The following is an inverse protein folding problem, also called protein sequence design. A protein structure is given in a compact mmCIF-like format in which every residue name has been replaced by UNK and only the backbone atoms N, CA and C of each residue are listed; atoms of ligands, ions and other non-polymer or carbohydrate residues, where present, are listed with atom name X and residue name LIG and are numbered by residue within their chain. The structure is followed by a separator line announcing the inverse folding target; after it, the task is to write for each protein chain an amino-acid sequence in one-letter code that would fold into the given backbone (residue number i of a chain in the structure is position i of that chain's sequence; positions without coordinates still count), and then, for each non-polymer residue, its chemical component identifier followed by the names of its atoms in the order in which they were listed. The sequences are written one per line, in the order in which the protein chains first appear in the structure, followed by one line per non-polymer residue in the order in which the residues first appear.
data_IF_832535805071
#
_entry.id   IF_832535805071
#
_cell.length_a   1.000
_cell.length_b   1.000
_cell.length_c   1.000
_cell.angle_alpha   90.00
_cell.angle_beta   90.00
_cell.angle_gamma   90.00
#
_symmetry.space_group_name_H-M   'P 1'
#
loop_
_entity.id
_entity.type
_entity.pdbx_description
1 polymer ?
#
# COMPACT_ATOMS: atom_id res chain seq x y z
N UNK A 1 12.90 1.60 18.10
CA UNK A 1 13.95 0.78 17.35
C UNK A 1 14.12 -1.18 17.84
N UNK A 2 13.38 -2.04 17.26
CA UNK A 2 13.51 -3.31 17.64
C UNK A 2 14.42 -3.93 17.05
N UNK A 3 15.76 -3.56 17.80
CA UNK A 3 16.89 -4.14 17.43
C UNK A 3 17.11 -5.74 17.76
N UNK A 4 16.42 -6.01 16.77
CA UNK A 4 16.95 -7.72 16.59
C UNK A 4 18.25 -7.74 16.20
N UNK A 5 19.77 -8.70 16.74
CA UNK A 5 21.15 -8.90 16.62
C UNK A 5 21.07 -9.53 14.69
N UNK A 6 20.02 -9.35 14.43
CA UNK A 6 20.53 -9.55 12.46
C UNK A 6 21.03 -7.72 11.66
N UNK A 7 22.26 -7.69 11.61
CA UNK A 7 22.90 -6.61 10.82
C UNK A 7 22.35 -6.70 9.59
N UNK A 8 21.56 -7.03 8.69
CA UNK A 8 21.05 -7.44 7.27
C UNK A 8 19.61 -6.96 6.99
N UNK A 9 19.76 -6.33 5.63
CA UNK A 9 18.15 -5.98 5.53
C UNK A 9 17.74 -7.51 5.42
N UNK A 10 16.31 -7.27 5.79
CA UNK A 10 15.21 -8.68 5.35
C UNK A 10 15.32 -8.78 4.02
N UNK A 11 15.68 -10.28 3.69
CA UNK A 11 15.59 -10.31 2.10
C UNK A 11 13.74 -10.89 1.94
N UNK A 12 12.80 -10.99 2.86
CA UNK A 12 11.41 -11.35 2.67
C UNK A 12 10.82 -10.86 3.45
N UNK A 13 9.25 -10.83 3.50
CA UNK A 13 8.03 -10.78 4.37
C UNK A 13 8.26 -11.19 5.47
N UNK A 14 8.43 -12.70 5.14
CA UNK A 14 8.17 -13.70 6.38
C UNK A 14 9.42 -13.95 7.06
N UNK A 15 10.96 -13.11 6.55
CA UNK A 15 11.73 -12.93 7.67
C UNK A 15 11.11 -11.37 8.44
N UNK A 16 10.48 -10.26 7.66
CA UNK A 16 10.83 -9.16 8.53
C UNK A 16 9.51 -9.42 9.67
N UNK A 17 8.45 -10.00 9.40
CA UNK A 17 7.20 -10.70 9.93
C UNK A 17 8.25 -11.38 11.60
N UNK A 18 8.71 -12.08 11.25
CA UNK A 18 9.58 -13.18 12.30
C UNK A 18 10.26 -11.87 13.10
N UNK A 19 10.80 -11.39 12.87
CA UNK A 19 11.52 -10.03 13.38
C UNK A 19 11.13 -9.38 14.45
N UNK A 20 9.65 -9.09 13.80
CA UNK A 20 8.66 -8.12 14.53
C UNK A 20 7.69 -9.11 15.59
N UNK A 21 7.67 -10.47 15.68
CA UNK A 21 6.85 -11.89 16.03
C UNK A 21 6.51 -11.07 17.38
N UNK A 22 7.49 -11.07 18.42
CA UNK A 22 7.63 -10.11 19.48
C UNK A 22 6.25 -9.55 20.03
N UNK A 23 6.61 -8.49 19.07
CA UNK A 23 5.75 -7.33 19.23
C UNK A 23 4.43 -7.40 18.63
N UNK A 24 4.06 -8.49 17.85
CA UNK A 24 2.85 -8.97 17.19
C UNK A 24 2.17 -9.79 18.45
N UNK A 25 3.02 -10.27 19.42
CA UNK A 25 1.76 -11.21 20.80
C UNK A 25 1.86 -10.00 21.74
N UNK A 26 2.39 -9.00 21.89
CA UNK A 26 2.34 -8.06 22.75
C UNK A 26 1.24 -6.99 22.69
N UNK A 27 1.28 -6.81 21.42
CA UNK A 27 -0.40 -6.12 21.18
C UNK A 27 -1.51 -6.76 21.67
N UNK A 28 -2.33 -5.72 21.86
CA UNK A 28 -3.71 -6.15 22.34
C UNK A 28 -4.80 -6.92 20.95
N UNK A 29 -4.23 -6.11 19.86
CA UNK A 29 -5.25 -5.89 19.07
C UNK A 29 -5.45 -7.13 18.21
N UNK A 30 -6.62 -7.41 18.01
CA UNK A 30 -7.06 -8.49 17.12
C UNK A 30 -6.62 -9.40 15.57
N UNK A 31 -6.87 -7.63 15.23
CA UNK A 31 -7.01 -8.02 13.33
C UNK A 31 -5.08 -7.09 13.76
N UNK A 32 -4.44 -7.13 12.23
CA UNK A 32 -3.34 -7.06 11.95
C UNK A 32 -3.84 -6.48 9.94
N UNK A 33 -3.13 -4.93 10.67
CA UNK A 33 -3.17 -4.43 8.57
C UNK A 33 -1.69 -4.48 8.21
N UNK A 34 -1.70 -5.78 7.45
CA UNK A 34 0.21 -5.60 6.52
C UNK A 34 -0.43 -4.58 5.22
N UNK A 35 0.75 -3.50 5.19
CA UNK A 35 1.25 -2.61 4.26
C UNK A 35 2.37 -2.38 3.83
N UNK A 36 2.39 -2.39 2.30
CA UNK A 36 3.54 -1.63 1.95
C UNK A 36 3.97 -0.42 2.13
N UNK A 37 5.26 0.36 1.87
CA UNK A 37 5.60 1.91 1.69
C UNK A 37 5.32 2.46 0.56
N UNK A 38 5.25 2.10 -0.93
CA UNK A 38 5.33 1.95 -2.25
C UNK A 38 3.90 2.36 -2.43
N UNK A 39 2.74 2.23 -1.64
CA UNK A 39 1.18 2.38 -1.97
C UNK A 39 0.62 3.70 -1.66
N UNK A 40 0.03 4.40 -2.69
CA UNK A 40 -0.46 6.09 -2.42
C UNK A 40 -2.00 5.78 -2.26
N UNK A 41 -2.88 5.73 -0.98
CA UNK A 41 -4.25 5.85 -1.61
C UNK A 41 -4.79 6.21 -0.06
N UNK A 42 -6.29 6.48 -0.41
CA UNK A 42 -6.76 7.46 1.08
C UNK A 42 -8.00 6.20 1.12
N UNK A 43 -8.58 5.10 1.97
CA UNK A 43 -9.66 4.60 2.23
C UNK A 43 -9.82 4.63 3.68
N UNK A 44 -11.49 4.53 3.63
CA UNK A 44 -11.59 3.95 5.20
C UNK A 44 -11.03 2.59 5.54
N UNK A 45 -10.21 2.23 6.21
CA UNK A 45 -10.01 0.70 7.04
C UNK A 45 -10.98 0.62 7.67
N UNK A 46 -12.11 1.14 8.48
CA UNK A 46 -13.06 0.46 9.48
C UNK A 46 -13.82 0.03 7.91
N UNK A 47 -14.21 0.65 6.93
CA UNK A 47 -14.94 -0.41 5.84
C UNK A 47 -14.49 -1.50 5.65
N UNK A 48 -12.81 -1.59 5.06
CA UNK A 48 -12.63 -2.52 4.98
C UNK A 48 -12.46 -3.79 6.31
N UNK A 49 -12.44 -3.57 7.47
CA UNK A 49 -12.55 -4.64 8.57
C UNK A 49 -13.82 -4.77 8.66
N UNK A 50 -15.07 -4.08 8.30
CA UNK A 50 -16.29 -4.49 8.21
C UNK A 50 -16.67 -5.43 7.23
N UNK A 51 -16.33 -4.97 6.02
CA UNK A 51 -16.21 -6.12 5.25
C UNK A 51 -15.63 -7.09 5.59
N UNK A 52 -14.62 -7.11 6.24
CA UNK A 52 -13.77 -8.38 6.55
C UNK A 52 -14.92 -9.28 7.41
N UNK A 53 -15.15 -8.81 8.58
CA UNK A 53 -15.94 -9.33 9.80
C UNK A 53 -17.36 -10.10 9.02
N UNK A 54 -18.42 -9.36 7.70
CA UNK A 54 -19.41 -9.54 7.33
C UNK A 54 -19.28 -10.40 6.10
N UNK A 55 -18.24 -10.71 5.56
CA UNK A 55 -17.78 -11.73 4.94
C UNK A 55 -17.41 -13.46 5.06
N UNK A 56 -17.11 -13.20 6.47
CA UNK A 56 -16.22 -14.14 7.56
C UNK A 56 -14.62 -14.78 6.85
N UNK A 57 -14.32 -13.54 6.08
CA UNK A 57 -13.01 -13.78 5.45
C UNK A 57 -12.03 -14.42 6.81
N UNK A 58 -11.11 -15.15 6.51
CA UNK A 58 -9.90 -15.16 7.36
C UNK A 58 -8.56 -14.57 6.74
N UNK A 59 -8.61 -13.71 5.69
CA UNK A 59 -7.85 -12.51 5.08
C UNK A 59 -8.77 -11.71 3.98
N UNK A 60 -8.50 -10.45 4.12
CA UNK A 60 -9.16 -9.74 3.41
C UNK A 60 -7.89 -8.76 2.52
N UNK A 61 -7.88 -8.96 1.41
CA UNK A 61 -6.41 -8.40 0.62
C UNK A 61 -7.22 -7.14 0.17
N UNK A 62 -6.67 -5.50 -0.48
CA UNK A 62 -7.22 -5.10 -0.85
C UNK A 62 -6.35 -4.99 -2.72
N UNK A 63 -7.56 -3.95 -3.35
CA UNK A 63 -7.17 -4.46 -4.86
C UNK A 63 -7.49 -3.12 -5.33
N UNK A 64 -7.39 -2.87 -6.60
CA UNK A 64 -7.49 -2.18 -7.43
C UNK A 64 -7.33 -2.73 -8.93
N UNK A 65 -8.42 -2.21 -9.73
CA UNK A 65 -8.73 -2.32 -11.09
C UNK A 65 -8.21 -1.22 -12.16
N UNK A 66 -6.80 -2.06 -12.84
CA UNK A 66 -6.44 -1.16 -13.49
C UNK A 66 -5.06 -1.60 -14.18
N UNK A 67 -3.99 -0.59 -14.69
CA UNK A 67 -2.72 -1.07 -15.22
C UNK A 67 -1.73 -1.68 -14.10
N UNK A 68 -1.63 -2.89 -14.49
CA UNK A 68 -0.73 -3.44 -13.23
C UNK A 68 0.66 -2.87 -13.40
N UNK A 69 1.13 -2.50 -11.89
CA UNK A 69 2.29 -2.12 -11.45
C UNK A 69 3.70 -3.09 -11.90
N UNK A 70 5.24 -2.43 -12.06
CA UNK A 70 5.89 -3.54 -12.36
C UNK A 70 6.74 -4.13 -10.90
N UNK A 71 5.80 -4.88 -10.07
CA UNK A 71 6.26 -5.24 -9.16
C UNK A 71 6.40 -7.07 -9.32
N UNK A 72 7.93 -7.37 -8.53
CA UNK A 72 7.77 -8.43 -8.14
C UNK A 72 7.03 -9.23 -7.16
N UNK A 73 6.55 -10.65 -7.16
CA UNK A 73 5.43 -11.39 -7.10
C UNK A 73 4.16 -10.29 -6.99
N UNK A 74 3.53 -9.55 -7.96
CA UNK A 74 2.53 -9.01 -7.76
C UNK A 74 0.95 -9.88 -8.37
N UNK A 75 0.01 -9.87 -7.26
CA UNK A 75 -0.83 -10.76 -7.18
C UNK A 75 -1.84 -10.35 -7.69
N UNK A 76 -2.18 -10.93 -8.91
CA UNK A 76 -3.59 -10.48 -9.32
C UNK A 76 -4.57 -11.46 -9.35
N UNK A 77 -6.07 -10.76 -9.25
CA UNK A 77 -7.61 -12.11 -8.83
C UNK A 77 -8.47 -11.87 -10.17
N UNK A 78 -9.08 -13.66 -9.86
CA UNK A 78 -10.24 -13.58 -10.33
C UNK A 78 -10.59 -14.06 -9.29
N UNK A 79 -12.41 -13.47 -9.28
CA UNK A 79 -13.25 -13.16 -8.43
C UNK A 79 -14.91 -14.32 -8.55
N UNK A 80 -15.05 -15.00 -7.16
CA UNK A 80 -16.60 -15.38 -7.34
C UNK A 80 -17.20 -14.68 -7.01
N UNK A 81 -18.90 -14.47 -7.61
CA UNK A 81 -19.86 -13.27 -7.55
C UNK A 81 -20.04 -12.63 -6.15
N UNK A 82 -19.49 -13.07 -5.15
CA UNK A 82 -19.34 -12.49 -3.70
C UNK A 82 -18.52 -11.69 -3.43
N UNK A 83 -17.48 -11.46 -4.31
CA UNK A 83 -15.45 -10.93 -4.22
C UNK A 83 -14.78 -12.19 -3.18
N UNK A 84 -14.87 -13.13 -3.10
CA UNK A 84 -13.98 -14.41 -2.49
C UNK A 84 -13.06 -14.74 -3.98
N UNK A 85 -11.88 -14.77 -3.59
CA UNK A 85 -11.16 -14.75 -4.67
C UNK A 85 -10.75 -16.68 -4.85
N UNK A 86 -11.41 -16.39 -5.87
CA UNK A 86 -11.44 -17.94 -6.98
C UNK A 86 -9.66 -18.49 -7.40
N UNK A 87 -9.42 -17.66 -7.77
CA UNK A 87 -8.01 -17.32 -8.36
C UNK A 87 -6.90 -16.57 -8.18
N UNK A 88 -5.69 -17.17 -7.57
CA UNK A 88 -4.73 -15.63 -7.89
C UNK A 88 -3.56 -16.29 -8.59
N UNK A 89 -3.31 -15.21 -9.73
CA UNK A 89 -1.95 -15.23 -10.03
C UNK A 89 -0.97 -14.53 -9.97
N UNK A 90 -0.12 -14.74 -10.32
CA UNK A 90 1.59 -13.74 -10.21
C UNK A 90 2.02 -13.72 -11.34
N UNK A 91 2.53 -12.15 -10.76
CA UNK A 91 3.39 -11.63 -12.19
C UNK A 91 2.83 -11.25 -13.73
N UNK A 92 1.71 -11.15 -13.62
CA UNK A 92 0.67 -11.18 -15.23
C UNK A 92 1.64 -10.48 -16.30
N UNK A 93 2.00 -10.89 -17.25
CA UNK A 93 2.58 -10.44 -18.45
C UNK A 93 1.49 -9.72 -19.61
N UNK A 94 0.64 -8.68 -18.93
CA UNK A 94 -0.75 -7.97 -19.49
C UNK A 94 -0.58 -6.83 -19.64
N UNK A 95 -1.13 -6.15 -20.59
CA UNK A 95 -0.97 -4.84 -20.67
C UNK A 95 -2.19 -4.52 -20.39
N UNK A 96 -3.21 -4.99 -20.61
CA UNK A 96 -4.56 -5.12 -20.10
C UNK A 96 -5.02 -4.48 -18.45
N UNK A 97 -5.83 -3.44 -18.05
CA UNK A 97 -6.54 -3.47 -17.24
C UNK A 97 -6.50 -4.75 -16.46
N UNK A 98 -6.28 -5.06 -14.97
CA UNK A 98 -6.47 -6.30 -13.99
C UNK A 98 -6.60 -5.73 -12.91
N UNK A 99 -7.55 -6.94 -12.23
CA UNK A 99 -7.46 -6.60 -10.67
C UNK A 99 -6.41 -7.01 -9.47
N UNK A 100 -5.68 -5.97 -9.32
CA UNK A 100 -4.33 -6.55 -8.95
C UNK A 100 -4.25 -6.00 -7.50
N UNK A 101 -3.66 -6.58 -6.12
CA UNK A 101 -2.86 -6.46 -5.02
C UNK A 101 -2.72 -5.29 -4.59
N UNK A 102 -3.23 -4.56 -3.79
CA UNK A 102 -2.31 -3.19 -3.43
C UNK A 102 -1.10 -3.25 -2.78
N UNK A 103 -1.18 -5.26 -2.40
CA UNK A 103 -0.62 -5.77 -0.66
C UNK A 103 -1.17 -4.89 0.67
N UNK A 104 -2.17 -4.43 0.90
CA UNK A 104 -2.71 -4.10 1.89
C UNK A 104 -3.25 -5.33 2.16
N UNK A 105 -3.36 -6.23 3.32
CA UNK A 105 -3.50 -7.48 3.95
C UNK A 105 -4.26 -7.33 5.16
N UNK A 106 -5.42 -7.38 5.54
CA UNK A 106 -6.34 -7.73 6.48
C UNK A 106 -6.15 -8.98 7.32
N UNK A 107 -5.73 -9.15 8.29
CA UNK A 107 -5.47 -10.54 8.89
C UNK A 107 -5.84 -10.72 10.19
N UNK A 108 -6.63 -11.79 10.85
CA UNK A 108 -6.39 -11.60 12.63
C UNK A 108 -4.78 -11.96 13.19
N UNK A 109 -4.74 -11.66 14.06
CA UNK A 109 -3.11 -11.72 14.64
C UNK A 109 -3.40 -13.24 14.87
N UNK A 110 -3.95 -13.97 15.21
CA UNK A 110 -3.99 -15.39 15.52
C UNK A 110 -3.51 -16.31 14.32
N UNK A 111 -4.00 -15.67 13.14
CA UNK A 111 -3.88 -16.70 12.09
C UNK A 111 -2.61 -16.50 11.41
N UNK A 112 -2.27 -14.81 11.48
CA UNK A 112 -0.82 -14.61 10.62
C UNK A 112 0.43 -15.04 11.49
N UNK A 113 0.37 -15.39 13.18
CA UNK A 113 1.21 -15.71 13.77
C UNK A 113 1.41 -17.49 13.61
N UNK A 114 0.22 -18.34 13.35
CA UNK A 114 0.53 -19.50 13.23
C UNK A 114 0.55 -19.58 11.27
N UNK A 115 0.12 -18.91 10.07
CA UNK A 115 0.72 -18.71 9.25
C UNK A 115 2.37 -18.40 9.35
N UNK A 116 2.89 -17.33 9.21
CA UNK A 116 4.28 -17.17 9.82
C UNK A 116 5.27 -17.71 10.39
N UNK A 117 4.64 -18.68 11.47
CA UNK A 117 5.20 -20.32 12.47
C UNK A 117 5.50 -21.42 11.06
N UNK A 118 4.54 -21.68 10.70
CA UNK A 118 4.37 -22.40 9.61
C UNK A 118 5.44 -22.53 8.51
N UNK A 119 5.46 -21.32 7.91
CA UNK A 119 6.08 -21.18 7.29
C UNK A 119 7.70 -20.82 6.96
N UNK A 120 8.16 -20.44 8.20
CA UNK A 120 9.35 -20.48 8.95
C UNK A 120 9.67 -22.42 9.04
N UNK A 121 8.70 -22.79 9.60
CA UNK A 121 9.50 -24.78 10.05
C UNK A 121 9.63 -24.77 8.62
N UNK A 122 8.56 -24.04 7.36
CA UNK A 122 9.03 -25.44 6.29
C UNK A 122 9.85 -24.86 5.66
N UNK A 123 10.92 -23.57 5.84
CA UNK A 123 11.90 -22.81 5.48
C UNK A 123 11.19 -22.13 3.89
N UNK A 124 10.13 -21.34 3.81
CA UNK A 124 9.38 -21.18 3.01
C UNK A 124 10.05 -19.41 2.87
N UNK A 125 9.87 -19.08 1.74
CA UNK A 125 10.49 -17.38 0.94
C UNK A 125 9.61 -16.80 0.49
N UNK A 126 8.64 -17.32 -0.04
CA UNK A 126 7.50 -16.12 -0.26
C UNK A 126 5.96 -15.77 0.63
N UNK A 127 6.20 -15.01 0.83
CA UNK A 127 5.02 -14.50 1.69
C UNK A 127 3.87 -14.62 0.68
N UNK A 128 3.73 -14.29 -0.53
CA UNK A 128 2.80 -14.36 -1.43
C UNK A 128 2.43 -15.80 -1.98
N UNK A 129 3.29 -16.39 -2.13
CA UNK A 129 3.51 -17.55 -3.09
C UNK A 129 2.99 -18.90 -2.03
N UNK A 130 3.93 -19.00 -1.00
CA UNK A 130 3.98 -20.24 0.15
C UNK A 130 2.71 -19.84 1.14
N UNK A 131 2.66 -18.71 1.92
CA UNK A 131 1.58 -18.01 2.70
C UNK A 131 -0.01 -17.80 1.87
N UNK A 132 0.25 -17.38 0.98
CA UNK A 132 -1.16 -17.05 0.38
C UNK A 132 -1.59 -17.73 -0.34
N UNK A 133 -0.84 -17.71 -1.51
CA UNK A 133 -1.54 -18.26 -2.90
C UNK A 133 -1.66 -19.95 -2.55
N UNK A 134 -0.60 -20.78 -1.28
CA UNK A 134 -0.52 -22.16 -1.20
C UNK A 134 -2.14 -22.54 -0.23
N UNK A 135 -2.66 -21.40 0.29
CA UNK A 135 -3.54 -21.78 1.11
C UNK A 135 -4.70 -21.04 0.58
N UNK A 136 -5.13 -20.97 -1.00
CA UNK A 136 -6.28 -20.43 -1.38
C UNK A 136 -7.76 -21.53 -0.73
N UNK A 137 -7.25 -22.41 -1.12
CA UNK A 137 -8.30 -23.85 -1.01
C UNK A 137 -8.65 -24.24 0.32
N UNK A 138 -7.98 -23.23 1.30
CA UNK A 138 -8.22 -23.86 3.02
C UNK A 138 -8.68 -22.53 3.39
N UNK A 139 -8.27 -21.42 3.47
CA UNK A 139 -8.99 -19.64 3.86
C UNK A 139 -9.95 -19.09 2.94
N UNK A 140 -10.51 -18.94 3.64
CA UNK A 140 -11.62 -17.79 3.09
C UNK A 140 -10.84 -16.52 2.59
N UNK A 141 -10.25 -16.16 1.25
CA UNK A 141 -9.75 -15.02 0.41
C UNK A 141 -10.74 -14.02 0.18
N UNK A 142 -11.02 -12.94 0.65
CA UNK A 142 -11.93 -11.95 -0.11
C UNK A 142 -11.08 -10.94 -0.54
N UNK A 143 -11.76 -10.11 -1.81
CA UNK A 143 -11.27 -8.88 -2.43
C UNK A 143 -11.39 -7.82 -1.83
N UNK A 144 -10.90 -6.47 -1.07
CA UNK A 144 -11.69 -5.49 -1.07
C UNK A 144 -11.32 -4.50 -2.21
N UNK A 145 -12.19 -3.58 -2.90
CA UNK A 145 -11.88 -3.01 -4.03
C UNK A 145 -12.23 -1.48 -3.32
N UNK A 146 -10.76 -1.41 -3.51
CA UNK A 146 -10.12 0.37 -3.55
C UNK A 146 -10.51 1.47 -4.36
N UNK A 147 -11.50 2.05 -4.24
CA UNK A 147 -12.19 3.15 -5.13
C UNK A 147 -10.70 4.53 -4.98
N UNK A 148 -11.39 5.18 -5.92
CA UNK A 148 -10.74 7.11 -5.91
C UNK A 148 -9.31 6.64 -6.41
N UNK A 149 -8.23 7.83 -6.09
CA UNK A 149 -7.03 8.02 -6.14
C UNK A 149 -6.40 7.13 -5.88
N UNK A 150 -5.94 6.19 -6.41
CA UNK A 150 -4.84 4.53 -5.60
C UNK A 150 -3.86 4.86 -7.02
N UNK A 151 -1.99 4.71 -6.24
CA UNK A 151 -1.83 4.61 -6.99
C UNK A 151 -0.53 3.54 -6.20
N UNK A 152 0.72 3.24 -7.59
CA UNK A 152 2.24 2.34 -6.89
C UNK A 152 3.35 2.80 -7.44
N UNK A 153 4.24 2.80 -6.66
CA UNK A 153 5.48 3.40 -7.29
C UNK A 153 6.66 2.58 -6.97
N UNK A 154 6.65 1.79 -8.62
CA UNK A 154 6.95 0.64 -8.74
C UNK A 154 8.60 1.54 -10.23
N UNK A 155 9.23 2.31 -10.24
CA UNK A 155 9.60 2.71 -10.53
C UNK A 155 10.39 4.76 -10.23
N UNK A 156 11.13 5.06 -10.62
CA UNK A 156 11.47 6.37 -10.13
C UNK A 156 10.57 7.32 -11.76
N UNK A 157 10.19 6.86 -12.76
CA UNK A 157 9.44 7.65 -13.40
C UNK A 157 7.99 7.62 -13.06
N UNK A 158 7.09 6.18 -12.38
CA UNK A 158 6.06 6.11 -11.54
C UNK A 158 5.89 6.95 -10.65
N UNK A 159 7.39 7.51 -9.78
CA UNK A 159 6.92 8.60 -9.10
C UNK A 159 6.78 9.81 -9.03
N UNK A 160 7.30 10.47 -10.43
CA UNK A 160 7.45 11.70 -10.71
C UNK A 160 6.41 11.66 -11.63
N UNK A 161 5.00 10.60 -12.57
CA UNK A 161 4.08 10.68 -12.86
C UNK A 161 3.15 10.84 -11.63
N UNK A 162 3.15 10.22 -10.67
CA UNK A 162 2.64 10.63 -9.71
C UNK A 162 1.95 11.42 -9.07
N UNK A 163 3.28 12.14 -8.91
CA UNK A 163 3.60 13.87 -8.30
C UNK A 163 2.88 14.35 -9.15
N UNK A 164 3.07 14.54 -10.46
CA UNK A 164 2.39 15.25 -11.62
C UNK A 164 1.14 15.14 -11.89
N UNK A 165 0.51 13.75 -11.15
CA UNK A 165 -1.42 13.64 -11.27
C UNK A 165 -1.69 14.58 -10.37
N UNK A 166 -0.53 14.55 -9.25
CA UNK A 166 -1.42 15.25 -8.12
C UNK A 166 -1.47 16.89 -8.18
N UNK A 167 -1.14 17.37 -9.45
CA UNK A 167 -1.26 18.73 -10.04
C UNK A 167 -2.69 18.75 -10.45
N UNK A 168 -3.41 17.40 -10.78
CA UNK A 168 -4.96 17.75 -11.03
C UNK A 168 -5.95 18.11 -9.59
N UNK A 169 -6.90 19.06 -9.11
CA UNK A 169 -7.34 19.15 -8.24
C UNK A 169 -8.38 17.88 -7.71
N UNK A 170 -9.00 17.32 -8.53
CA UNK A 170 -9.42 15.84 -8.13
C UNK A 170 -8.68 14.98 -7.61
N UNK A 171 -7.67 14.61 -7.81
CA UNK A 171 -6.81 13.22 -7.52
C UNK A 171 -6.42 14.25 -6.15
N UNK A 172 -5.46 15.24 -6.35
CA UNK A 172 -5.60 15.86 -4.82
C UNK A 172 -6.52 16.01 -3.91
N UNK A 173 -7.68 16.18 -4.07
CA UNK A 173 -9.07 15.92 -3.15
C UNK A 173 -9.36 14.98 -2.73
N UNK A 174 -9.23 13.83 -3.49
CA UNK A 174 -9.49 12.47 -3.12
C UNK A 174 -8.69 11.92 -2.00
N UNK A 175 -7.07 12.34 -2.00
CA UNK A 175 -5.96 11.63 -1.33
C UNK A 175 -5.81 12.44 0.14
N UNK A 176 -5.84 13.99 0.06
CA UNK A 176 -6.38 14.79 1.14
C UNK A 176 -7.40 14.99 1.06
N UNK A 177 -8.26 14.19 1.93
CA UNK A 177 -9.97 14.58 2.28
C UNK A 177 -9.53 15.10 3.91
N UNK A 178 -10.79 16.04 4.43
CA UNK A 178 -10.81 16.19 5.91
C UNK A 178 -11.18 14.92 7.02
N UNK A 179 -11.99 14.56 6.02
CA UNK A 179 -12.76 13.11 6.89
C UNK A 179 -11.66 12.39 7.44
N UNK A 180 -10.66 11.64 6.57
CA UNK A 180 -9.42 11.07 6.52
C UNK A 180 -7.70 12.00 6.18
N UNK A 181 -7.52 12.89 7.21
CA UNK A 181 -6.26 13.59 7.44
C UNK A 181 -5.62 12.53 7.41
N UNK A 182 -4.14 13.02 6.10
CA UNK A 182 -2.83 12.36 5.77
C UNK A 182 -1.96 12.44 6.96
N UNK A 183 -1.48 11.93 7.97
CA UNK A 183 -0.78 12.40 9.19
C UNK A 183 0.74 12.06 8.79
N UNK A 184 1.25 13.54 8.11
CA UNK A 184 2.85 13.91 8.34
C UNK A 184 3.73 14.36 9.20
N UNK A 185 4.88 14.31 8.86
CA UNK A 185 5.46 14.74 10.30
C UNK A 185 5.95 16.68 10.12
N UNK A 186 4.75 16.89 11.32
CA UNK A 186 5.13 18.28 11.37
C UNK A 186 6.13 18.93 11.22
N UNK A 187 6.46 19.89 10.16
CA UNK A 187 7.72 20.97 9.94
C UNK A 187 7.30 22.58 10.92
N UNK A 188 8.21 22.79 10.75
CA UNK A 188 8.28 24.53 11.23
C UNK A 188 9.45 24.89 9.75
N UNK A 189 8.98 24.75 9.01
CA UNK A 189 9.74 25.30 7.68
C UNK A 189 8.73 26.73 7.17
N UNK A 190 9.75 27.76 7.00
CA UNK A 190 9.22 29.08 6.61
C UNK A 190 7.86 28.79 5.55
N UNK A 191 7.18 29.35 5.41
CA UNK A 191 6.34 29.86 3.75
C UNK A 191 7.06 30.28 2.96
N UNK A 192 7.04 29.29 1.08
CA UNK A 192 7.53 29.56 0.17
C UNK A 192 7.63 30.80 -0.08
N UNK A 193 8.59 31.58 -0.68
CA UNK A 193 9.13 33.32 -0.56
C UNK A 193 9.44 32.80 -2.71
N UNK A 194 8.46 34.06 -3.24
CA UNK A 194 8.30 34.25 -4.58
C UNK A 194 9.00 35.93 -4.66
N UNK A 195 10.18 35.73 -5.41
CA UNK A 195 11.15 36.80 -5.55
C UNK A 195 10.01 37.61 -6.56
N UNK A 196 10.83 38.94 -6.71
CA UNK A 196 9.76 40.03 -7.33
C UNK A 196 9.77 39.45 -9.03
N UNK A 197 8.89 39.43 -9.95
CA UNK A 197 8.75 39.34 -11.17
C UNK A 197 8.79 37.33 -11.63
N UNK A 198 9.05 36.58 -10.19
CA UNK A 198 8.85 35.36 -10.30
C UNK A 198 7.67 34.63 -11.12
N UNK A 199 7.14 34.12 -11.67
CA UNK A 199 5.58 33.46 -12.50
C UNK A 199 5.77 31.78 -12.15
N UNK A 200 4.30 31.74 -11.00
CA UNK A 200 4.41 30.19 -10.89
C UNK A 200 2.98 29.54 -11.45
N UNK A 201 2.77 28.84 -12.47
CA UNK A 201 1.86 27.96 -12.78
C UNK A 201 1.67 26.68 -13.11
N UNK A 202 0.64 26.11 -12.77
CA UNK A 202 0.30 24.93 -12.60
C UNK A 202 1.20 23.90 -11.69
N UNK A 203 1.32 23.97 -10.37
CA UNK A 203 2.72 23.75 -9.67
C UNK A 203 2.43 23.65 -8.35
N UNK A 204 2.99 22.47 -7.77
CA UNK A 204 2.89 22.71 -5.86
C UNK A 204 4.25 23.04 -5.48
N UNK A 205 3.99 23.80 -4.97
CA UNK A 205 5.18 24.30 -4.16
C UNK A 205 5.10 24.19 -2.73
N UNK A 206 6.41 23.36 -1.92
CA UNK A 206 6.28 22.96 -0.94
C UNK A 206 6.52 24.14 0.40
N UNK A 207 6.50 24.24 1.49
CA UNK A 207 6.74 25.44 2.35
C UNK A 207 8.64 25.12 2.56
N UNK A 208 9.12 26.56 2.83
CA UNK A 208 10.40 26.80 2.51
C UNK A 208 10.99 26.37 1.75
N UNK A 209 10.45 26.49 0.47
CA UNK A 209 11.05 26.86 -0.62
C UNK A 209 11.26 28.39 -1.21
N UNK A 210 11.97 28.36 -1.89
CA UNK A 210 12.23 30.04 -2.34
C UNK A 210 12.36 29.82 -3.92
N UNK A 211 11.52 31.00 -4.68
CA UNK A 211 11.63 30.88 -6.30
C UNK A 211 11.77 32.04 -6.19
N UNK A 212 13.41 32.54 -7.14
CA UNK A 212 14.11 33.65 -7.45
C UNK A 212 13.29 34.45 -7.82
N UNK A 213 13.35 35.88 -8.25
CA UNK A 213 13.06 36.86 -9.03
C UNK A 213 13.23 36.59 -10.75
N UNK A 214 12.33 36.57 -11.56
CA UNK A 214 12.61 36.17 -12.60
C UNK A 214 12.83 35.06 -13.05
N UNK A 215 12.25 33.85 -12.48
CA UNK A 215 12.56 32.99 -12.32
C UNK A 215 10.90 32.41 -12.91
N UNK A 216 11.04 30.96 -13.66
CA UNK A 216 9.44 30.34 -13.76
C UNK A 216 9.53 28.88 -13.50
N UNK A 217 8.12 28.73 -12.51
CA UNK A 217 8.06 27.67 -12.39
C UNK A 217 6.90 26.95 -12.67
N UNK A 218 6.70 26.18 -13.64
CA UNK A 218 5.52 25.42 -14.59
C UNK A 218 5.47 23.66 -15.04
N UNK A 219 4.51 23.25 -14.41
CA UNK A 219 3.65 22.18 -14.13
C UNK A 219 5.16 21.57 -13.44
N UNK A 220 5.27 21.80 -12.13
CA UNK A 220 6.14 20.94 -11.31
C UNK A 220 6.21 20.55 -9.67
#
# INVERSE_FOLDING_TARGET
PFNNSHTGMYRDRIQALRGIMRFLEQSKEEYIVLMDTNVVCNFDLNDMCRAHTESGADITIAYHHGRAPRLDDLMTFTFEENQKVAKIALDPKTSNPVDYAMNIILISKALLTRLINNAVSLNQDSFVRDVIQHNLKRLNIYGYEVSGFTSVFDSLQSYYDISMSLLDPANCQELFTRERPVYTKVRDDMPAIYGLGSTVKNSLVADGCSIDGKSEAKRS
#
